data_IF_891660247805
#
_entry.id   IF_891660247805
#
_cell.length_a   1.000
_cell.length_b   1.000
_cell.length_c   1.000
_cell.angle_alpha   90.00
_cell.angle_beta   90.00
_cell.angle_gamma   90.00
#
_symmetry.space_group_name_H-M   'P 1'
#
loop_
_entity.id
_entity.type
_entity.pdbx_description
1 polymer ?
#
# COMPACT_ATOMS: atom_id res chain seq x y z
N UNK A 1 24.64 -15.68 0.14
CA UNK A 1 24.97 -14.29 -0.65
C UNK A 1 23.33 -13.15 -0.93
N UNK A 2 22.77 -14.00 -0.96
CA UNK A 2 20.90 -13.25 -1.16
C UNK A 2 20.65 -12.53 0.07
N UNK A 3 20.77 -12.95 1.30
CA UNK A 3 19.66 -13.06 2.37
C UNK A 3 20.37 -11.33 3.27
N UNK A 4 21.65 -11.18 2.43
CA UNK A 4 22.60 -9.95 3.10
C UNK A 4 21.73 -9.12 2.01
N UNK A 5 21.76 -9.17 1.07
CA UNK A 5 21.33 -8.07 0.34
C UNK A 5 19.76 -7.47 0.85
N UNK A 6 19.25 -8.59 1.11
CA UNK A 6 17.64 -8.01 0.92
C UNK A 6 17.61 -7.31 2.57
N UNK A 7 18.62 -7.58 3.65
CA UNK A 7 18.52 -7.15 4.82
C UNK A 7 19.13 -5.57 4.98
N UNK A 8 20.20 -5.26 3.82
CA UNK A 8 20.75 -3.96 3.61
C UNK A 8 19.72 -3.02 3.07
N UNK A 9 18.81 -3.66 2.09
CA UNK A 9 17.61 -2.63 1.07
C UNK A 9 16.89 -2.45 2.29
N UNK A 10 16.27 -3.14 2.74
CA UNK A 10 15.41 -2.75 4.55
C UNK A 10 15.80 -1.53 4.73
N UNK A 11 17.44 -1.75 5.11
CA UNK A 11 17.85 -0.58 6.19
C UNK A 11 18.11 0.36 5.53
N UNK A 12 18.58 0.49 4.25
CA UNK A 12 18.78 2.10 3.35
C UNK A 12 17.04 2.61 3.56
N UNK A 13 16.40 1.86 2.78
CA UNK A 13 14.80 2.17 2.64
C UNK A 13 14.61 2.51 3.92
N UNK A 14 14.31 2.30 5.45
CA UNK A 14 14.16 2.86 6.86
C UNK A 14 15.10 4.30 6.59
N UNK A 15 15.68 4.07 6.56
CA UNK A 15 16.86 5.58 6.18
C UNK A 15 16.17 6.59 5.38
N UNK A 16 16.01 6.16 4.26
CA UNK A 16 15.35 7.27 3.05
C UNK A 16 14.05 7.50 3.86
N UNK A 17 12.82 6.64 3.99
CA UNK A 17 12.04 7.39 4.34
C UNK A 17 11.54 8.40 5.47
N UNK A 18 12.58 8.70 6.16
CA UNK A 18 12.66 9.09 7.39
C UNK A 18 12.98 10.83 7.15
N UNK A 19 13.55 11.06 5.50
CA UNK A 19 14.35 12.28 5.22
C UNK A 19 13.58 12.53 4.09
N UNK A 20 12.48 12.02 3.14
CA UNK A 20 12.67 12.87 1.97
C UNK A 20 11.04 12.67 1.33
N UNK A 21 9.91 12.23 2.02
CA UNK A 21 8.72 12.25 1.08
C UNK A 21 7.60 12.77 2.16
N UNK A 22 6.61 13.36 2.11
CA UNK A 22 5.22 13.31 2.91
C UNK A 22 3.97 12.34 2.71
N UNK A 23 4.26 11.42 1.39
CA UNK A 23 3.64 10.33 0.86
C UNK A 23 4.09 9.41 0.24
N UNK A 24 4.15 8.07 0.75
CA UNK A 24 4.95 6.74 -0.35
C UNK A 24 4.30 6.25 -1.08
N UNK A 25 4.24 6.74 -2.46
CA UNK A 25 3.62 5.93 -3.66
C UNK A 25 4.40 4.64 -3.49
N UNK A 26 4.21 3.12 -3.48
CA UNK A 26 5.04 2.11 -3.74
C UNK A 26 4.23 1.48 -4.57
N UNK A 27 4.97 0.73 -5.68
CA UNK A 27 4.07 -0.44 -6.39
C UNK A 27 3.70 -1.58 -6.11
N UNK A 28 2.82 -1.94 -5.91
CA UNK A 28 1.76 -2.96 -5.60
C UNK A 28 2.51 -4.72 -5.32
N UNK A 29 3.23 -4.97 -6.00
CA UNK A 29 4.02 -6.43 -5.52
C UNK A 29 4.64 -5.98 -4.41
N UNK A 30 5.87 -4.87 -4.56
CA UNK A 30 6.55 -4.66 -3.23
C UNK A 30 5.93 -4.97 -1.94
N UNK A 31 4.82 -4.82 -1.85
CA UNK A 31 3.69 -4.66 -0.61
C UNK A 31 4.11 -6.06 0.14
N UNK A 32 4.84 -7.17 -0.53
CA UNK A 32 4.87 -8.40 -0.28
C UNK A 32 6.50 -8.26 0.80
N UNK A 33 7.00 -7.51 0.84
CA UNK A 33 8.27 -7.12 1.58
C UNK A 33 7.43 -6.66 2.72
N UNK A 34 6.56 -6.40 3.39
CA UNK A 34 6.15 -5.46 4.90
C UNK A 34 6.51 -4.00 4.48
N UNK A 35 6.30 -3.51 3.75
CA UNK A 35 6.48 -1.91 3.20
C UNK A 35 5.28 -1.50 3.89
N UNK A 36 4.16 -1.67 3.82
CA UNK A 36 2.98 -1.20 4.53
C UNK A 36 3.24 -0.62 6.32
N UNK A 37 3.81 -1.92 6.83
CA UNK A 37 3.85 -2.18 8.04
C UNK A 37 5.34 -1.31 8.57
N UNK A 38 5.94 -0.68 7.39
CA UNK A 38 7.37 0.10 8.08
C UNK A 38 6.57 1.44 7.50
N UNK A 39 6.45 1.60 6.57
CA UNK A 39 4.92 3.05 6.50
C UNK A 39 4.21 3.28 7.59
N UNK A 40 3.67 2.41 7.88
CA UNK A 40 2.75 2.43 9.40
C UNK A 40 3.56 3.03 10.67
N UNK A 41 4.49 2.34 10.87
CA UNK A 41 5.17 2.78 12.08
C UNK A 41 5.96 3.90 12.07
N UNK A 42 6.07 4.74 10.60
CA UNK A 42 6.90 5.73 10.81
C UNK A 42 5.55 7.17 10.14
N UNK A 43 4.66 6.53 10.81
CA UNK A 43 3.56 7.70 10.31
C UNK A 43 3.16 8.16 8.80
N UNK A 44 3.92 7.32 7.81
CA UNK A 44 3.91 7.71 6.46
C UNK A 44 2.49 7.04 5.14
N UNK A 45 1.96 8.28 4.76
CA UNK A 45 0.46 7.99 3.78
C UNK A 45 0.95 7.17 2.84
N UNK A 46 0.44 6.33 2.62
CA UNK A 46 1.06 5.03 0.98
C UNK A 46 -0.13 5.01 0.50
N UNK A 47 0.26 5.15 -0.75
CA UNK A 47 -0.88 5.19 -2.15
C UNK A 47 0.13 3.99 -2.72
N UNK A 48 -0.59 3.03 -3.02
CA UNK A 48 -0.29 2.37 -4.36
C UNK A 48 -0.59 2.39 -5.80
N UNK A 49 0.28 2.00 -6.52
CA UNK A 49 0.13 2.25 -7.63
C UNK A 49 0.88 0.69 -8.75
N UNK A 50 0.44 0.60 -10.10
CA UNK A 50 -1.20 0.72 -10.49
C UNK A 50 -1.70 -0.46 -9.77
N UNK A 51 -2.71 -0.59 -9.50
CA UNK A 51 -3.74 -1.94 -9.17
C UNK A 51 -5.01 -2.07 -9.91
N UNK A 52 -4.94 -3.11 -10.89
CA UNK A 52 -6.12 -3.25 -11.82
C UNK A 52 -7.04 -4.51 -11.57
N UNK A 53 -6.04 -5.21 -10.49
CA UNK A 53 -6.90 -6.31 -10.34
C UNK A 53 -8.19 -6.41 -8.97
N UNK A 54 -9.26 -6.59 -9.41
CA UNK A 54 -10.35 -6.82 -8.59
C UNK A 54 -9.81 -6.87 -7.51
N UNK A 55 -9.48 -8.02 -7.05
CA UNK A 55 -9.51 -8.93 -6.25
C UNK A 55 -8.35 -8.11 -4.99
N UNK A 56 -7.43 -7.87 -5.38
CA UNK A 56 -5.65 -6.69 -5.06
C UNK A 56 -6.44 -5.44 -4.30
N UNK A 57 -7.42 -4.62 -4.91
CA UNK A 57 -8.10 -3.10 -5.03
C UNK A 57 -8.92 -3.68 -3.71
N UNK A 58 -9.60 -4.83 -4.10
CA UNK A 58 -10.88 -4.63 -2.65
C UNK A 58 -10.17 -5.25 -1.51
N UNK A 59 -8.69 -5.76 -1.36
CA UNK A 59 -8.06 -5.95 -0.47
C UNK A 59 -7.57 -4.83 0.44
N UNK A 60 -6.43 -4.18 -0.76
CA UNK A 60 -6.21 -2.35 -0.19
C UNK A 60 -7.15 -1.46 0.43
N UNK A 61 -8.26 -1.99 -0.54
CA UNK A 61 -9.11 -0.13 0.01
C UNK A 61 -9.60 -1.22 1.41
N UNK A 62 -9.47 -2.16 2.17
CA UNK A 62 -9.98 -2.46 3.44
C UNK A 62 -8.38 -2.88 4.21
N UNK A 63 -7.57 -2.14 3.54
CA UNK A 63 -6.25 -2.08 4.70
C UNK A 63 -6.23 -0.37 4.97
N UNK A 64 -6.27 -0.48 6.18
CA UNK A 64 -6.16 1.24 6.99
C UNK A 64 -5.10 1.94 7.07
N UNK A 65 -3.72 0.93 6.51
CA UNK A 65 -2.84 1.86 5.95
C UNK A 65 -2.35 2.28 4.82
N UNK A 66 -3.52 1.76 3.81
CA UNK A 66 -3.19 1.99 2.57
C UNK A 66 -4.35 3.60 2.40
N UNK A 67 -3.80 4.50 1.74
CA UNK A 67 -4.07 5.45 1.87
C UNK A 67 -5.16 6.00 0.65
N UNK A 68 -4.42 5.60 -0.20
CA UNK A 68 -4.91 5.85 -1.89
C UNK A 68 -4.57 4.69 -2.81
N UNK A 69 -5.38 4.15 -3.98
CA UNK A 69 -4.97 3.21 -4.90
C UNK A 69 -4.86 3.85 -6.42
N UNK A 70 -3.60 4.32 -7.06
CA UNK A 70 -3.95 4.17 -8.42
C UNK A 70 -3.99 3.32 -9.10
N UNK A 71 -4.81 3.31 -10.14
CA UNK A 71 -5.63 2.45 -11.04
C UNK A 71 -6.01 2.76 -12.37
N UNK A 72 -6.29 1.63 -13.27
CA UNK A 72 -6.83 2.20 -14.51
C UNK A 72 -7.98 1.45 -14.21
N UNK A 73 -8.76 1.55 -13.46
CA UNK A 73 -10.09 1.07 -13.24
C UNK A 73 -10.80 1.70 -11.84
N UNK A 74 -11.07 2.85 -12.01
CA UNK A 74 -11.31 4.03 -11.17
C UNK A 74 -12.76 3.08 -11.06
N UNK A 75 -13.98 3.30 -12.13
CA UNK A 75 -14.70 2.67 -11.79
C UNK A 75 -15.36 1.62 -11.37
N UNK A 76 -14.47 0.51 -11.32
CA UNK A 76 -14.01 -0.98 -10.41
C UNK A 76 -14.06 -0.51 -8.76
N UNK A 77 -12.90 0.53 -8.96
CA UNK A 77 -12.37 0.37 -7.80
C UNK A 77 -13.66 1.66 -7.10
N UNK A 78 -14.69 2.89 -7.57
CA UNK A 78 -15.75 3.26 -6.77
C UNK A 78 -16.58 2.03 -6.25
N UNK A 79 -17.21 1.25 -7.06
CA UNK A 79 -17.60 0.15 -6.91
C UNK A 79 -17.92 -0.79 -5.65
N UNK A 80 -16.16 -1.34 -5.29
CA UNK A 80 -15.67 -1.86 -4.57
C UNK A 80 -15.81 -1.17 -3.42
N UNK A 81 -15.46 0.14 -3.42
CA UNK A 81 -15.51 1.20 -2.17
C UNK A 81 -16.58 1.53 -1.54
N UNK A 82 -17.65 2.03 -2.23
CA UNK A 82 -19.27 1.91 -1.98
C UNK A 82 -19.64 0.78 -1.27
N UNK A 83 -19.18 -0.92 -2.01
CA UNK A 83 -19.51 -2.27 -1.13
C UNK A 83 -18.81 -2.40 0.22
N UNK A 84 -17.74 -1.91 0.30
CA UNK A 84 -16.86 -1.44 1.70
C UNK A 84 -17.28 -0.88 3.03
N UNK A 85 -18.21 0.34 2.81
CA UNK A 85 -18.70 1.05 3.59
C UNK A 85 -19.78 1.45 3.49
N UNK A 86 -20.48 -0.06 2.83
CA UNK A 86 -22.10 -0.01 3.68
C UNK A 86 -21.83 -0.98 5.04
N UNK A 87 -22.85 -0.21 5.89
CA UNK A 87 -22.86 -1.20 7.25
C UNK A 87 -22.99 -2.44 7.16
N UNK A 88 -22.56 -2.99 7.89
CA UNK A 88 -22.86 -4.76 7.66
C UNK A 88 -24.01 -4.58 8.41
N UNK A 89 -25.30 -5.08 7.52
CA UNK A 89 -26.67 -4.53 8.55
C UNK A 89 -26.91 -6.36 8.93
N UNK A 90 -26.41 -6.72 10.33
CA UNK A 90 -26.76 -7.72 11.25
C UNK A 90 -25.88 -7.39 12.43
#
# INVERSE_FOLDING_TARGET
>A
MIILLRVFGILVFQKLIRFTPYILALQWETLKFGLLKIAAKQGKPVFVWTVNDQKTIGKLLNDNRVHGIITDRPDLARKLLAISRQPSAF
#
